data_IF_891178045947
#
_entry.id   IF_891178045947
#
_cell.length_a   1.000
_cell.length_b   1.000
_cell.length_c   1.000
_cell.angle_alpha   90.00
_cell.angle_beta   90.00
_cell.angle_gamma   90.00
#
_symmetry.space_group_name_H-M   'P 1'
#
loop_
_entity.id
_entity.type
_entity.pdbx_description
1 polymer ?
2 polymer ?
3 water ?
#
# COMPACT_ATOMS: atom_id res chain seq x y z
N UNK A 8 3.00 3.26 -22.94
CA UNK A 8 2.61 3.91 -21.69
C UNK A 8 2.89 3.00 -20.50
N UNK A 9 3.42 3.60 -19.43
CA UNK A 9 3.68 2.91 -18.17
C UNK A 9 2.40 2.75 -17.36
N UNK A 10 1.45 3.68 -17.51
CA UNK A 10 0.25 3.66 -16.68
C UNK A 10 -0.67 2.52 -17.09
N UNK A 11 -1.10 2.49 -18.37
CA UNK A 11 -1.85 1.35 -18.92
C UNK A 11 -1.15 0.05 -18.53
N UNK A 12 0.18 0.06 -18.62
CA UNK A 12 0.99 -1.10 -18.30
C UNK A 12 0.86 -1.47 -16.82
N UNK A 13 1.17 -0.54 -15.93
CA UNK A 13 1.12 -0.80 -14.46
C UNK A 13 -0.32 -1.11 -14.04
N UNK A 14 -1.29 -0.57 -14.76
CA UNK A 14 -2.72 -0.74 -14.45
C UNK A 14 -3.21 -2.19 -14.55
N UNK A 15 -2.96 -2.87 -15.67
CA UNK A 15 -3.54 -4.20 -15.87
C UNK A 15 -2.69 -5.26 -15.18
N UNK A 16 -1.62 -4.85 -14.52
CA UNK A 16 -0.91 -5.78 -13.65
C UNK A 16 -1.47 -5.84 -12.23
N UNK A 17 -2.33 -4.88 -11.86
CA UNK A 17 -2.90 -4.85 -10.52
C UNK A 17 -3.76 -6.09 -10.31
N UNK A 18 -3.79 -6.63 -9.09
CA UNK A 18 -4.63 -7.80 -8.86
C UNK A 18 -6.11 -7.47 -9.02
N UNK A 19 -6.89 -8.52 -9.23
CA UNK A 19 -8.32 -8.35 -9.27
C UNK A 19 -8.90 -8.37 -7.86
N UNK A 20 -10.16 -7.95 -7.77
CA UNK A 20 -10.84 -7.68 -6.50
C UNK A 20 -10.65 -8.81 -5.47
N UNK A 21 -10.29 -8.40 -4.26
CA UNK A 21 -10.02 -9.27 -3.12
C UNK A 21 -11.28 -9.44 -2.26
N UNK A 22 -11.41 -10.62 -1.66
CA UNK A 22 -12.59 -10.95 -0.86
C UNK A 22 -12.15 -11.57 0.47
N UNK A 23 -12.58 -10.96 1.57
CA UNK A 23 -12.26 -11.49 2.88
C UNK A 23 -12.74 -12.93 2.99
N UNK A 24 -11.91 -13.79 3.59
CA UNK A 24 -12.32 -15.15 3.93
C UNK A 24 -11.72 -15.54 5.27
N UNK A 25 -12.41 -15.22 6.37
CA UNK A 25 -12.13 -15.57 7.77
C UNK A 25 -12.78 -16.89 8.18
N UNK A 30 -16.64 -17.53 17.01
CA UNK A 30 -16.12 -16.59 17.99
C UNK A 30 -15.99 -15.18 17.40
N UNK A 31 -17.11 -14.45 17.31
CA UNK A 31 -17.11 -13.17 16.59
C UNK A 31 -16.77 -12.04 17.58
N UNK A 32 -15.47 -11.90 17.83
CA UNK A 32 -14.91 -10.92 18.72
C UNK A 32 -13.86 -10.08 18.00
N UNK A 33 -12.95 -9.50 18.79
CA UNK A 33 -11.90 -8.69 18.19
C UNK A 33 -10.82 -9.56 17.57
N UNK A 34 -10.61 -10.76 18.11
CA UNK A 34 -9.54 -11.62 17.62
C UNK A 34 -9.87 -12.18 16.24
N UNK A 35 -11.16 -12.36 15.93
CA UNK A 35 -11.51 -12.79 14.57
C UNK A 35 -11.42 -11.66 13.56
N UNK A 36 -11.62 -10.40 13.99
CA UNK A 36 -11.47 -9.28 13.06
C UNK A 36 -10.02 -9.13 12.62
N UNK A 37 -9.10 -9.01 13.58
CA UNK A 37 -7.68 -8.86 13.28
C UNK A 37 -7.20 -9.95 12.34
N UNK A 38 -7.62 -11.20 12.57
CA UNK A 38 -7.20 -12.31 11.73
C UNK A 38 -7.65 -12.13 10.29
N UNK A 39 -8.86 -11.59 10.09
CA UNK A 39 -9.33 -11.36 8.73
C UNK A 39 -8.48 -10.31 8.03
N UNK A 40 -8.11 -9.24 8.73
CA UNK A 40 -7.27 -8.21 8.15
C UNK A 40 -5.85 -8.72 7.99
N UNK A 41 -5.35 -9.46 8.98
CA UNK A 41 -3.98 -9.95 8.91
C UNK A 41 -3.79 -10.89 7.73
N UNK A 42 -4.81 -11.69 7.41
CA UNK A 42 -4.66 -12.61 6.29
C UNK A 42 -5.03 -11.96 4.97
N UNK A 43 -5.89 -10.95 5.00
CA UNK A 43 -6.05 -10.09 3.84
C UNK A 43 -4.76 -9.33 3.54
N UNK A 44 -4.07 -8.84 4.57
CA UNK A 44 -2.80 -8.17 4.35
C UNK A 44 -1.81 -9.13 3.71
N UNK A 45 -1.65 -10.32 4.31
CA UNK A 45 -0.67 -11.28 3.80
C UNK A 45 -0.99 -11.67 2.37
N UNK A 46 -2.28 -11.79 2.06
CA UNK A 46 -2.66 -12.17 0.69
C UNK A 46 -2.29 -11.05 -0.29
N UNK A 47 -2.44 -9.79 0.09
CA UNK A 47 -2.10 -8.68 -0.81
C UNK A 47 -0.59 -8.42 -0.82
N UNK A 48 0.10 -8.68 0.30
CA UNK A 48 1.56 -8.63 0.27
C UNK A 48 2.10 -9.50 -0.84
N UNK A 49 1.60 -10.75 -0.90
CA UNK A 49 1.93 -11.64 -2.02
C UNK A 49 1.66 -10.96 -3.35
N UNK A 50 0.55 -10.23 -3.47
CA UNK A 50 0.30 -9.68 -4.79
C UNK A 50 1.13 -8.44 -5.11
N UNK A 51 1.46 -7.56 -4.13
CA UNK A 51 2.40 -6.47 -4.40
C UNK A 51 3.63 -7.02 -5.08
N UNK A 52 4.13 -8.15 -4.55
CA UNK A 52 5.41 -8.64 -5.02
C UNK A 52 5.31 -9.04 -6.48
N UNK A 53 4.21 -9.72 -6.85
CA UNK A 53 3.97 -10.02 -8.25
C UNK A 53 3.85 -8.76 -9.06
N UNK A 54 3.11 -7.78 -8.55
CA UNK A 54 2.92 -6.51 -9.24
C UNK A 54 4.23 -5.72 -9.36
N UNK A 55 5.04 -5.69 -8.29
CA UNK A 55 6.27 -4.90 -8.32
C UNK A 55 7.13 -5.23 -9.53
N UNK A 56 7.18 -6.51 -9.94
CA UNK A 56 8.08 -6.87 -11.02
C UNK A 56 7.64 -6.30 -12.37
N UNK A 57 6.37 -5.90 -12.49
CA UNK A 57 5.91 -5.22 -13.70
C UNK A 57 6.28 -3.75 -13.73
N UNK A 58 6.78 -3.19 -12.63
CA UNK A 58 7.20 -1.80 -12.63
C UNK A 58 8.45 -1.73 -13.48
N UNK A 59 8.46 -0.94 -14.55
CA UNK A 59 9.63 -0.94 -15.44
C UNK A 59 10.88 -0.63 -14.63
N UNK A 60 11.95 -1.39 -14.86
CA UNK A 60 13.22 -1.14 -14.23
C UNK A 60 13.34 -1.62 -12.80
N UNK A 61 12.23 -1.96 -12.14
CA UNK A 61 12.31 -2.49 -10.78
C UNK A 61 13.06 -3.81 -10.74
N UNK A 62 12.82 -4.69 -11.72
CA UNK A 62 13.46 -5.99 -11.69
C UNK A 62 14.91 -5.94 -12.13
N UNK A 63 15.35 -4.83 -12.75
CA UNK A 63 16.75 -4.64 -13.07
C UNK A 63 17.55 -4.10 -11.90
N UNK A 64 16.90 -3.84 -10.76
CA UNK A 64 17.60 -3.54 -9.51
C UNK A 64 18.13 -4.82 -8.90
N UNK A 65 19.23 -4.71 -8.16
CA UNK A 65 19.72 -5.87 -7.45
C UNK A 65 18.68 -6.32 -6.44
N UNK A 66 18.61 -7.64 -6.22
CA UNK A 66 17.57 -8.22 -5.41
C UNK A 66 17.55 -7.65 -3.99
N UNK A 67 18.73 -7.35 -3.45
CA UNK A 67 18.79 -6.70 -2.15
C UNK A 67 18.08 -5.37 -2.16
N UNK A 68 18.16 -4.65 -3.27
CA UNK A 68 17.51 -3.35 -3.36
C UNK A 68 16.02 -3.50 -3.62
N UNK A 69 15.63 -4.50 -4.43
CA UNK A 69 14.20 -4.81 -4.57
C UNK A 69 13.58 -5.15 -3.22
N UNK A 70 14.29 -5.90 -2.40
CA UNK A 70 13.78 -6.21 -1.07
C UNK A 70 13.83 -5.01 -0.15
N UNK A 71 14.85 -4.16 -0.28
CA UNK A 71 14.93 -3.02 0.60
C UNK A 71 13.76 -2.07 0.37
N UNK A 72 13.42 -1.82 -0.91
CA UNK A 72 12.26 -1.01 -1.23
C UNK A 72 10.98 -1.62 -0.67
N UNK A 73 10.70 -2.88 -1.03
CA UNK A 73 9.48 -3.55 -0.58
C UNK A 73 9.38 -3.55 0.94
N UNK A 74 10.47 -3.84 1.63
CA UNK A 74 10.47 -3.83 3.08
C UNK A 74 10.14 -2.45 3.67
N UNK A 75 10.50 -1.37 2.98
CA UNK A 75 10.16 -0.04 3.48
C UNK A 75 8.75 0.37 3.12
N UNK A 76 8.28 0.02 1.93
CA UNK A 76 7.09 0.65 1.38
C UNK A 76 5.85 -0.22 1.44
N UNK A 77 5.94 -1.46 1.96
CA UNK A 77 4.84 -2.41 1.81
C UNK A 77 3.54 -1.89 2.44
N UNK A 78 3.60 -1.33 3.66
CA UNK A 78 2.37 -0.87 4.29
C UNK A 78 1.77 0.33 3.56
N UNK A 79 2.60 1.24 3.08
CA UNK A 79 2.11 2.35 2.29
C UNK A 79 1.30 1.86 1.10
N UNK A 80 1.73 0.76 0.47
CA UNK A 80 1.06 0.31 -0.75
C UNK A 80 -0.26 -0.38 -0.40
N UNK A 81 -0.27 -1.20 0.66
CA UNK A 81 -1.54 -1.72 1.17
C UNK A 81 -2.50 -0.59 1.52
N UNK A 82 -2.05 0.41 2.32
CA UNK A 82 -2.94 1.50 2.73
C UNK A 82 -3.58 2.14 1.50
N UNK A 83 -2.79 2.35 0.44
CA UNK A 83 -3.31 2.95 -0.78
C UNK A 83 -4.34 2.07 -1.47
N UNK A 84 -4.27 0.75 -1.28
CA UNK A 84 -5.34 -0.10 -1.78
C UNK A 84 -6.62 0.07 -0.99
N UNK A 85 -6.52 0.03 0.34
CA UNK A 85 -7.68 0.29 1.18
C UNK A 85 -8.28 1.65 0.84
N UNK A 86 -7.44 2.68 0.72
CA UNK A 86 -7.94 4.00 0.40
C UNK A 86 -8.71 3.98 -0.91
N UNK A 87 -8.15 3.37 -1.96
CA UNK A 87 -8.82 3.40 -3.25
C UNK A 87 -10.20 2.74 -3.16
N UNK A 88 -10.26 1.58 -2.52
CA UNK A 88 -11.52 0.88 -2.38
C UNK A 88 -12.50 1.69 -1.54
N UNK A 89 -12.01 2.51 -0.61
CA UNK A 89 -12.88 3.19 0.35
C UNK A 89 -13.49 4.47 -0.19
N UNK A 90 -12.98 5.00 -1.32
CA UNK A 90 -13.43 6.27 -1.87
C UNK A 90 -14.95 6.39 -2.04
N UNK A 91 -15.68 5.37 -2.50
CA UNK A 91 -17.13 5.56 -2.67
C UNK A 91 -17.97 5.43 -1.40
N UNK A 92 -17.42 4.94 -0.29
CA UNK A 92 -18.22 4.68 0.89
C UNK A 92 -18.35 5.92 1.78
N UNK A 93 -19.35 5.87 2.66
CA UNK A 93 -19.66 6.92 3.63
C UNK A 93 -18.90 6.58 4.92
N UNK A 94 -17.71 7.15 5.07
CA UNK A 94 -16.87 6.98 6.27
C UNK A 94 -16.73 5.51 6.65
N UNK A 95 -16.49 4.68 5.64
CA UNK A 95 -16.25 3.27 5.84
C UNK A 95 -14.88 2.93 5.27
N UNK A 96 -14.24 1.91 5.82
CA UNK A 96 -12.95 1.43 5.34
C UNK A 96 -13.19 0.06 4.72
N UNK A 97 -12.87 -0.09 3.45
CA UNK A 97 -13.00 -1.39 2.80
C UNK A 97 -11.61 -2.00 2.71
N UNK A 98 -11.35 -2.89 3.66
CA UNK A 98 -10.20 -3.76 3.60
C UNK A 98 -10.35 -4.76 2.46
N UNK A 99 -11.58 -5.11 2.12
CA UNK A 99 -11.87 -5.92 0.94
C UNK A 99 -13.29 -5.59 0.51
N UNK A 100 -13.66 -6.01 -0.71
CA UNK A 100 -15.04 -5.80 -1.14
C UNK A 100 -16.02 -6.53 -0.23
N UNK A 101 -15.59 -7.65 0.37
CA UNK A 101 -16.37 -8.38 1.36
C UNK A 101 -16.47 -7.63 2.68
N UNK A 102 -15.41 -6.93 3.06
CA UNK A 102 -15.15 -6.55 4.45
C UNK A 102 -15.03 -5.04 4.57
N UNK A 103 -16.05 -4.41 5.13
CA UNK A 103 -16.17 -2.96 5.14
C UNK A 103 -16.47 -2.53 6.58
N UNK A 104 -15.48 -1.92 7.22
CA UNK A 104 -15.57 -1.51 8.62
C UNK A 104 -15.99 -0.03 8.75
N UNK A 105 -16.79 0.24 9.77
CA UNK A 105 -17.20 1.59 10.11
C UNK A 105 -16.59 1.97 11.46
N UNK A 106 -16.99 3.13 11.99
CA UNK A 106 -16.39 3.63 13.23
C UNK A 106 -16.66 2.69 14.40
N UNK A 107 -17.93 2.29 14.60
CA UNK A 107 -18.28 1.48 15.76
C UNK A 107 -17.68 0.09 15.68
N UNK A 108 -17.79 -0.56 14.51
CA UNK A 108 -17.11 -1.83 14.28
C UNK A 108 -15.62 -1.71 14.55
N UNK A 109 -15.02 -0.59 14.14
CA UNK A 109 -13.60 -0.36 14.37
C UNK A 109 -13.30 -0.25 15.85
N UNK A 110 -14.00 0.67 16.52
CA UNK A 110 -13.76 0.94 17.94
C UNK A 110 -13.85 -0.34 18.78
N UNK A 111 -14.88 -1.15 18.51
CA UNK A 111 -15.06 -2.38 19.28
C UNK A 111 -13.84 -3.30 19.13
N UNK A 112 -13.41 -3.55 17.89
CA UNK A 112 -12.25 -4.41 17.65
C UNK A 112 -10.91 -3.71 17.90
N UNK A 113 -10.88 -2.60 18.64
CA UNK A 113 -9.64 -1.93 19.01
C UNK A 113 -8.93 -1.17 17.92
N UNK A 114 -9.55 -1.03 16.75
CA UNK A 114 -8.92 -0.41 15.60
C UNK A 114 -9.31 1.04 15.41
N UNK A 115 -9.85 1.70 16.43
CA UNK A 115 -10.46 3.02 16.21
C UNK A 115 -9.42 4.03 15.78
N UNK A 116 -8.31 4.11 16.51
CA UNK A 116 -7.31 5.14 16.22
C UNK A 116 -6.71 4.94 14.85
N UNK A 117 -6.41 3.70 14.48
CA UNK A 117 -5.99 3.42 13.12
C UNK A 117 -7.09 3.80 12.12
N UNK A 118 -8.34 3.46 12.46
CA UNK A 118 -9.46 3.76 11.56
C UNK A 118 -9.56 5.25 11.28
N UNK A 119 -9.44 6.08 12.33
CA UNK A 119 -9.50 7.52 12.14
C UNK A 119 -8.34 8.02 11.29
N UNK A 120 -7.15 7.43 11.47
CA UNK A 120 -5.98 7.85 10.71
C UNK A 120 -6.18 7.61 9.22
N UNK A 121 -6.62 6.39 8.86
CA UNK A 121 -6.81 6.09 7.45
C UNK A 121 -7.94 6.93 6.86
N UNK A 122 -9.01 7.15 7.62
CA UNK A 122 -10.12 7.95 7.11
C UNK A 122 -9.67 9.36 6.73
N UNK A 123 -8.74 9.93 7.51
CA UNK A 123 -8.21 11.24 7.14
C UNK A 123 -7.58 11.22 5.75
N UNK A 124 -6.80 10.19 5.47
CA UNK A 124 -6.25 10.06 4.13
C UNK A 124 -7.35 9.79 3.11
N UNK A 125 -8.33 8.95 3.45
CA UNK A 125 -9.45 8.68 2.56
C UNK A 125 -10.14 9.99 2.17
N UNK A 126 -10.47 10.82 3.16
CA UNK A 126 -11.20 12.06 2.88
C UNK A 126 -10.36 13.04 2.08
N UNK A 127 -9.04 13.05 2.30
CA UNK A 127 -8.17 13.83 1.44
C UNK A 127 -8.22 13.34 -0.01
N UNK A 128 -8.13 12.01 -0.24
CA UNK A 128 -8.21 11.48 -1.60
C UNK A 128 -9.61 11.63 -2.23
N UNK A 129 -10.67 11.63 -1.41
CA UNK A 129 -12.01 11.87 -1.95
C UNK A 129 -12.12 13.27 -2.51
N UNK A 130 -11.56 14.27 -1.82
CA UNK A 130 -11.65 15.63 -2.33
C UNK A 130 -10.79 15.82 -3.58
N UNK A 131 -9.69 15.07 -3.69
CA UNK A 131 -8.86 15.14 -4.88
C UNK A 131 -9.44 14.39 -6.07
N UNK A 132 -10.47 13.56 -5.82
CA UNK A 132 -11.09 12.72 -6.83
C UNK A 132 -10.04 11.92 -7.61
N UNK A 133 -9.18 11.23 -6.85
CA UNK A 133 -8.09 10.45 -7.43
C UNK A 133 -8.66 9.26 -8.18
N UNK A 134 -8.07 8.94 -9.32
CA UNK A 134 -8.50 7.89 -10.24
C UNK A 134 -7.66 6.64 -10.05
N UNK A 135 -8.19 5.51 -10.53
CA UNK A 135 -7.44 4.26 -10.52
C UNK A 135 -6.06 4.41 -11.15
N UNK A 136 -5.95 5.16 -12.27
CA UNK A 136 -4.63 5.36 -12.89
C UNK A 136 -3.66 6.05 -11.94
N UNK A 137 -4.14 7.01 -11.15
CA UNK A 137 -3.28 7.75 -10.25
C UNK A 137 -2.91 6.90 -9.04
N UNK A 138 -3.84 6.08 -8.54
CA UNK A 138 -3.49 5.17 -7.47
C UNK A 138 -2.35 4.27 -7.90
N UNK A 139 -2.41 3.82 -9.15
CA UNK A 139 -1.43 2.87 -9.64
C UNK A 139 -0.06 3.53 -9.74
N UNK A 140 0.02 4.68 -10.42
CA UNK A 140 1.30 5.37 -10.47
C UNK A 140 1.74 5.85 -9.08
N UNK A 141 0.83 6.07 -8.14
CA UNK A 141 1.25 6.51 -6.81
C UNK A 141 1.78 5.35 -5.99
N UNK A 142 1.14 4.18 -6.08
CA UNK A 142 1.70 2.96 -5.50
C UNK A 142 3.14 2.74 -5.95
N UNK A 143 3.37 2.82 -7.26
CA UNK A 143 4.72 2.65 -7.77
C UNK A 143 5.67 3.69 -7.20
N UNK A 144 5.21 4.95 -7.11
CA UNK A 144 6.06 6.03 -6.63
C UNK A 144 6.40 5.88 -5.17
N UNK A 145 5.44 5.44 -4.36
CA UNK A 145 5.74 5.14 -2.98
C UNK A 145 6.81 4.05 -2.87
N UNK A 146 6.75 3.04 -3.75
CA UNK A 146 7.76 1.98 -3.70
C UNK A 146 9.15 2.53 -4.00
N UNK A 147 9.29 3.26 -5.11
CA UNK A 147 10.61 3.76 -5.49
C UNK A 147 11.10 4.87 -4.57
N UNK A 148 10.19 5.54 -3.86
CA UNK A 148 10.50 6.64 -2.97
C UNK A 148 10.52 6.22 -1.50
N UNK A 149 10.78 4.94 -1.23
CA UNK A 149 10.62 4.39 0.11
C UNK A 149 11.63 4.93 1.12
N UNK A 150 12.79 5.39 0.68
CA UNK A 150 13.82 5.94 1.56
C UNK A 150 14.45 4.86 2.45
N UNK A 151 14.50 3.64 1.95
CA UNK A 151 15.24 2.61 2.66
C UNK A 151 16.67 3.08 2.95
N UNK A 152 17.12 2.81 4.16
CA UNK A 152 18.50 3.06 4.55
C UNK A 152 19.45 1.95 4.07
N UNK A 153 18.95 1.00 3.29
CA UNK A 153 19.71 -0.19 2.93
C UNK A 153 19.83 -0.35 1.42
N UNK A 154 19.70 0.73 0.69
CA UNK A 154 19.89 0.66 -0.75
C UNK A 154 21.37 0.65 -1.05
N UNK A 155 21.79 -0.22 -1.94
CA UNK A 155 23.17 -0.18 -2.38
C UNK A 155 23.39 0.80 -3.51
N UNK A 156 22.49 0.84 -4.49
CA UNK A 156 22.65 1.64 -5.70
C UNK A 156 21.57 2.71 -5.70
N UNK A 157 21.84 3.80 -4.97
CA UNK A 157 20.87 4.88 -4.91
C UNK A 157 20.58 5.46 -6.29
N UNK A 158 21.60 5.50 -7.16
CA UNK A 158 21.43 6.07 -8.49
C UNK A 158 20.40 5.32 -9.33
N UNK A 159 20.44 3.98 -9.31
CA UNK A 159 19.42 3.22 -10.04
C UNK A 159 18.04 3.45 -9.45
N UNK A 160 17.94 3.59 -8.12
CA UNK A 160 16.63 3.81 -7.52
C UNK A 160 16.13 5.19 -7.88
N UNK A 161 17.02 6.18 -7.91
CA UNK A 161 16.62 7.52 -8.30
C UNK A 161 16.13 7.55 -9.75
N UNK A 162 16.82 6.83 -10.65
CA UNK A 162 16.37 6.73 -12.04
C UNK A 162 14.95 6.22 -12.12
N UNK A 163 14.65 5.14 -11.38
CA UNK A 163 13.28 4.63 -11.31
C UNK A 163 12.31 5.71 -10.81
N UNK A 164 12.65 6.36 -9.70
CA UNK A 164 11.84 7.46 -9.18
C UNK A 164 11.58 8.53 -10.24
N UNK A 165 12.63 8.93 -10.96
CA UNK A 165 12.47 9.93 -12.02
C UNK A 165 11.53 9.42 -13.09
N UNK A 166 11.67 8.14 -13.47
CA UNK A 166 10.79 7.54 -14.46
C UNK A 166 9.33 7.53 -14.00
N UNK A 167 9.06 6.96 -12.82
CA UNK A 167 7.68 6.94 -12.33
C UNK A 167 7.12 8.36 -12.16
N UNK A 168 7.94 9.30 -11.70
CA UNK A 168 7.47 10.68 -11.56
C UNK A 168 7.14 11.31 -12.90
N UNK A 169 8.05 11.16 -13.88
CA UNK A 169 7.76 11.58 -15.24
C UNK A 169 6.40 11.04 -15.72
N UNK A 170 6.16 9.75 -15.53
CA UNK A 170 4.91 9.13 -15.95
C UNK A 170 3.70 9.82 -15.33
N UNK A 171 3.69 9.90 -14.00
CA UNK A 171 2.63 10.59 -13.29
C UNK A 171 2.43 12.01 -13.83
N UNK A 172 3.51 12.76 -14.03
CA UNK A 172 3.39 14.12 -14.51
C UNK A 172 2.91 14.18 -15.96
N UNK A 173 3.41 13.29 -16.80
CA UNK A 173 2.97 13.33 -18.20
C UNK A 173 1.56 12.76 -18.35
N UNK A 174 1.18 11.78 -17.53
CA UNK A 174 -0.22 11.39 -17.49
C UNK A 174 -1.10 12.59 -17.10
N UNK A 175 -0.70 13.33 -16.06
CA UNK A 175 -1.52 14.46 -15.62
C UNK A 175 -1.52 15.57 -16.64
N UNK A 176 -0.37 15.84 -17.24
CA UNK A 176 -0.24 16.97 -18.20
C UNK A 176 -1.04 16.76 -19.48
N UNK A 177 -2.01 15.84 -19.50
CA UNK A 177 -2.82 15.63 -20.67
C UNK A 177 -4.23 15.16 -20.28
N UNK A 178 -4.32 14.04 -19.57
CA UNK A 178 -5.62 13.50 -19.20
C UNK A 178 -6.37 14.44 -18.25
N UNK A 179 -5.64 15.20 -17.44
CA UNK A 179 -6.23 16.09 -16.44
C UNK A 179 -5.56 17.46 -16.52
N UNK A 180 -5.41 17.99 -17.74
CA UNK A 180 -4.85 19.32 -17.96
C UNK A 180 -5.80 20.45 -17.58
N UNK A 181 -7.09 20.15 -17.31
CA UNK A 181 -7.98 21.17 -16.76
C UNK A 181 -7.51 21.64 -15.38
N UNK A 182 -6.87 20.76 -14.59
CA UNK A 182 -6.42 21.07 -13.24
C UNK A 182 -4.91 21.22 -13.24
N UNK A 183 -4.36 22.41 -13.05
CA UNK A 183 -2.90 22.57 -13.06
C UNK A 183 -2.26 22.15 -11.74
N UNK A 184 -1.02 21.66 -11.86
CA UNK A 184 -0.24 21.11 -10.75
C UNK A 184 -1.00 20.04 -9.98
N UNK A 185 -1.88 19.30 -10.65
CA UNK A 185 -2.54 18.17 -10.01
C UNK A 185 -1.52 17.09 -9.62
N UNK A 186 -0.40 17.02 -10.32
CA UNK A 186 0.69 16.11 -9.94
C UNK A 186 1.21 16.41 -8.55
N UNK A 187 1.56 17.67 -8.30
CA UNK A 187 2.10 18.03 -7.01
C UNK A 187 1.13 17.78 -5.90
N UNK A 188 -0.16 18.06 -6.14
CA UNK A 188 -1.18 17.81 -5.12
C UNK A 188 -1.19 16.36 -4.70
N UNK A 189 -1.07 15.44 -5.66
CA UNK A 189 -1.00 14.03 -5.31
C UNK A 189 0.27 13.71 -4.53
N UNK A 190 1.42 14.25 -4.98
CA UNK A 190 2.67 14.06 -4.23
C UNK A 190 2.53 14.58 -2.81
N UNK A 191 1.81 15.69 -2.60
CA UNK A 191 1.68 16.28 -1.27
C UNK A 191 0.90 15.41 -0.31
N UNK A 192 0.20 14.38 -0.78
CA UNK A 192 -0.44 13.44 0.13
C UNK A 192 0.52 12.36 0.64
N UNK A 193 1.66 12.17 -0.03
CA UNK A 193 2.60 11.12 0.35
C UNK A 193 3.09 11.19 1.80
N UNK A 194 3.39 12.36 2.39
CA UNK A 194 3.74 12.34 3.82
C UNK A 194 2.66 11.73 4.70
N UNK A 195 1.40 12.13 4.51
CA UNK A 195 0.34 11.52 5.30
C UNK A 195 0.27 10.02 5.03
N UNK A 196 0.46 9.62 3.77
CA UNK A 196 0.52 8.22 3.44
C UNK A 196 1.55 7.50 4.30
N UNK A 197 2.80 7.97 4.30
CA UNK A 197 3.84 7.34 5.11
C UNK A 197 3.49 7.36 6.60
N UNK A 198 2.92 8.47 7.07
CA UNK A 198 2.54 8.62 8.47
C UNK A 198 1.50 7.59 8.87
N UNK A 199 0.44 7.49 8.08
CA UNK A 199 -0.60 6.50 8.31
C UNK A 199 -0.04 5.09 8.25
N UNK A 200 0.82 4.79 7.28
CA UNK A 200 1.41 3.47 7.24
C UNK A 200 2.21 3.18 8.50
N UNK A 201 2.80 4.23 9.11
CA UNK A 201 3.56 4.04 10.33
C UNK A 201 2.65 3.64 11.48
N UNK A 202 1.43 4.16 11.52
CA UNK A 202 0.48 3.84 12.57
C UNK A 202 -0.04 2.41 12.39
N UNK A 203 -0.37 2.05 11.16
CA UNK A 203 -0.81 0.69 10.88
C UNK A 203 0.26 -0.31 11.28
N UNK A 204 1.51 -0.02 10.96
CA UNK A 204 2.59 -0.96 11.22
C UNK A 204 2.76 -1.14 12.72
N UNK A 205 2.65 -0.05 13.48
CA UNK A 205 2.84 -0.17 14.92
C UNK A 205 1.67 -0.90 15.55
N UNK A 206 0.45 -0.54 15.17
CA UNK A 206 -0.70 -1.25 15.69
C UNK A 206 -0.62 -2.74 15.38
N UNK A 207 -0.29 -3.09 14.14
CA UNK A 207 -0.27 -4.50 13.77
C UNK A 207 0.90 -5.24 14.38
N UNK A 208 1.99 -4.52 14.66
CA UNK A 208 3.08 -5.11 15.43
C UNK A 208 2.67 -5.25 16.90
N UNK A 209 1.82 -4.33 17.39
CA UNK A 209 1.25 -4.44 18.73
C UNK A 209 0.37 -5.68 18.89
N UNK A 210 -0.35 -6.09 17.86
CA UNK A 210 -1.11 -7.33 17.96
C UNK A 210 -0.24 -8.54 17.65
N UNK A 211 0.86 -8.36 16.91
CA UNK A 211 1.88 -9.40 16.82
C UNK A 211 2.43 -9.75 18.20
N UNK A 212 2.83 -8.73 18.96
CA UNK A 212 3.44 -8.97 20.26
C UNK A 212 2.45 -9.64 21.20
N UNK A 213 1.17 -9.26 21.13
CA UNK A 213 0.20 -9.78 22.08
C UNK A 213 0.06 -11.29 21.95
N UNK A 214 0.20 -11.80 20.73
CA UNK A 214 0.20 -13.23 20.51
C UNK A 214 -1.16 -13.85 20.37
N UNK A 215 -2.22 -13.15 20.76
CA UNK A 215 -3.57 -13.68 20.60
C UNK A 215 -4.03 -13.76 19.15
N UNK A 216 -3.22 -13.34 18.17
CA UNK A 216 -3.67 -13.29 16.79
C UNK A 216 -2.69 -14.00 15.87
N UNK A 217 -3.14 -14.91 15.00
CA UNK A 217 -2.21 -15.63 14.11
C UNK A 217 -1.98 -14.93 12.79
N UNK A 218 -0.77 -15.09 12.24
CA UNK A 218 -0.31 -14.31 11.10
C UNK A 218 0.49 -15.19 10.15
N UNK A 219 0.00 -15.33 8.92
CA UNK A 219 0.75 -16.04 7.87
C UNK A 219 2.14 -15.43 7.72
N UNK A 220 3.15 -16.27 7.51
CA UNK A 220 4.53 -15.91 7.80
C UNK A 220 5.11 -14.80 6.91
N UNK A 221 4.61 -14.63 5.69
CA UNK A 221 5.07 -13.50 4.88
C UNK A 221 4.74 -12.18 5.55
N UNK A 222 3.49 -12.00 5.99
CA UNK A 222 3.09 -10.81 6.73
C UNK A 222 3.99 -10.57 7.93
N UNK A 223 4.24 -11.61 8.73
CA UNK A 223 5.08 -11.49 9.91
C UNK A 223 6.48 -11.00 9.55
N UNK A 224 7.06 -11.57 8.49
CA UNK A 224 8.40 -11.21 8.05
C UNK A 224 8.49 -9.72 7.66
N UNK A 225 7.48 -9.21 6.95
CA UNK A 225 7.43 -7.78 6.65
C UNK A 225 7.34 -6.94 7.92
N UNK A 226 6.54 -7.38 8.88
CA UNK A 226 6.33 -6.60 10.10
C UNK A 226 7.57 -6.48 10.95
N UNK A 227 8.48 -7.47 10.93
CA UNK A 227 9.65 -7.40 11.79
C UNK A 227 10.79 -6.63 11.12
N UNK A 228 10.78 -6.58 9.78
CA UNK A 228 11.63 -5.62 9.08
C UNK A 228 11.39 -4.20 9.57
N UNK A 229 10.13 -3.82 9.75
CA UNK A 229 9.76 -2.53 10.34
C UNK A 229 9.84 -2.52 11.87
N UNK B 1 16.32 -17.43 2.59
CA UNK B 1 15.64 -18.04 3.73
C UNK B 1 14.30 -17.34 3.97
N UNK B 2 14.17 -16.14 3.40
CA UNK B 2 13.01 -15.28 3.60
C UNK B 2 11.88 -15.64 2.63
N UNK B 3 10.64 -15.45 3.10
CA UNK B 3 9.46 -15.55 2.23
C UNK B 3 9.54 -14.52 1.11
N UNK B 4 10.04 -13.33 1.43
CA UNK B 4 10.12 -12.26 0.44
C UNK B 4 10.95 -12.68 -0.76
N UNK B 5 12.11 -13.27 -0.53
CA UNK B 5 12.96 -13.63 -1.65
C UNK B 5 12.39 -14.85 -2.38
N UNK B 6 11.78 -15.78 -1.63
CA UNK B 6 10.95 -16.82 -2.24
C UNK B 6 9.96 -16.24 -3.21
N UNK B 7 9.09 -15.34 -2.73
CA UNK B 7 8.08 -14.75 -3.60
C UNK B 7 8.70 -13.87 -4.69
N UNK B 8 9.88 -13.30 -4.43
CA UNK B 8 10.48 -12.40 -5.41
C UNK B 8 11.12 -13.14 -6.57
N UNK B 9 11.48 -14.41 -6.40
CA UNK B 9 12.12 -15.17 -7.45
C UNK B 9 11.32 -16.36 -7.95
N UNK B 10 10.09 -16.57 -7.45
CA UNK B 10 9.20 -17.61 -7.98
C UNK B 10 9.03 -17.43 -9.48
#
# INVERSE_FOLDING_TARGET
PAKKPLTKIVSHLLVAEPDKLYAMPPPGMPEGDIKALTTLCDLADRELVVIIGWAKHIPGFSSLSLGDQMSLLQSAWMEILILGIVYRSLPYDDKLVYAEDYIMDEEHSRLAGLLELYRAILQLVRRYKKLKVEKEEFVTLKALALANSDSMYIEDLEAVQKLQDLLHEALQDYELSQRHEEPWRTGKLLLTLPLLRQTAAKAVQHFYSVKLQGKVPMHKLFLEMLEAK
ASELLKYLTT
#
